data_IF_155278618379
#
_entry.id   IF_155278618379
#
_cell.length_a   1.000
_cell.length_b   1.000
_cell.length_c   1.000
_cell.angle_alpha   90.00
_cell.angle_beta   90.00
_cell.angle_gamma   90.00
#
_symmetry.space_group_name_H-M   'P 1'
#
loop_
_entity.id
_entity.type
_entity.pdbx_description
1 polymer ?
#
# COMPACT_ATOMS: atom_id res chain seq x y z
N UNK A 1 -25.79 40.14 5.82
CA UNK A 1 -24.00 39.45 6.49
C UNK A 1 -24.05 38.32 6.21
N UNK A 2 -23.14 37.34 5.44
CA UNK A 2 -23.38 36.35 5.56
C UNK A 2 -22.08 35.92 4.94
N UNK A 3 -20.74 35.28 5.11
CA UNK A 3 -19.41 34.99 4.55
C UNK A 3 -19.38 33.45 3.69
N UNK A 4 -18.78 34.16 2.74
CA UNK A 4 -18.52 32.98 1.41
C UNK A 4 -17.68 32.06 1.37
N UNK A 5 -18.83 31.27 1.77
CA UNK A 5 -17.96 29.44 1.21
C UNK A 5 -17.01 29.28 0.36
N UNK A 6 -16.25 30.32 -0.46
CA UNK A 6 -16.00 29.66 -1.72
C UNK A 6 -14.50 30.08 -0.94
N UNK A 7 -14.16 30.02 0.14
CA UNK A 7 -12.24 30.24 0.80
C UNK A 7 -11.84 28.81 0.98
N UNK A 8 -12.69 28.08 1.29
CA UNK A 8 -12.14 26.56 1.91
C UNK A 8 -11.82 25.89 0.83
N UNK A 9 -12.26 25.94 -0.25
CA UNK A 9 -11.93 24.37 -0.90
C UNK A 9 -10.46 25.04 -2.10
N UNK A 10 -10.43 26.30 -1.84
CA UNK A 10 -8.70 26.41 -2.24
C UNK A 10 -7.53 25.91 -1.89
N UNK A 11 -7.78 25.74 -0.36
CA UNK A 11 -6.67 25.28 0.54
C UNK A 11 -6.14 23.60 0.51
N UNK A 12 -7.18 22.94 -0.17
CA UNK A 12 -6.93 21.30 -0.20
C UNK A 12 -6.11 20.84 -1.42
N UNK A 13 -6.12 21.84 -2.24
CA UNK A 13 -5.60 22.12 -3.88
C UNK A 13 -4.32 22.00 -4.15
N UNK A 14 -3.15 22.82 -2.68
CA UNK A 14 -1.92 23.26 -3.05
C UNK A 14 -0.78 22.63 -2.21
N UNK A 15 -1.25 21.35 -1.24
CA UNK A 15 -0.51 20.96 -0.63
C UNK A 15 0.19 19.57 -1.00
N UNK A 16 -0.33 19.51 -2.35
CA UNK A 16 0.16 17.83 -2.80
C UNK A 16 1.59 18.44 -4.14
N UNK A 17 1.79 19.42 -4.16
CA UNK A 17 2.62 20.12 -4.76
C UNK A 17 4.10 20.64 -4.44
N UNK A 18 4.10 20.57 -2.80
CA UNK A 18 5.61 20.82 -2.13
C UNK A 18 6.02 19.43 -2.01
N UNK A 19 7.36 19.19 -2.48
CA UNK A 19 7.74 17.84 -1.84
C UNK A 19 8.76 17.85 -0.58
N UNK A 20 8.16 18.80 0.65
CA UNK A 20 8.34 19.43 1.82
C UNK A 20 7.68 18.07 2.35
N UNK A 21 8.78 17.16 3.44
CA UNK A 21 8.37 16.24 3.95
C UNK A 21 8.12 17.38 5.33
N UNK A 22 6.87 16.77 6.02
CA UNK A 22 6.86 17.80 7.19
C UNK A 22 7.94 17.14 8.07
N UNK A 23 8.51 18.28 8.05
CA UNK A 23 9.63 18.39 8.97
C UNK A 23 9.52 18.46 10.52
N UNK A 24 9.30 17.41 11.26
CA UNK A 24 9.02 17.80 12.54
C UNK A 24 7.02 17.11 12.65
N UNK A 25 6.66 16.02 11.91
CA UNK A 25 5.84 15.28 12.31
C UNK A 25 6.32 14.12 12.46
N UNK A 26 5.17 13.38 13.89
CA UNK A 26 5.29 12.78 14.80
C UNK A 26 5.66 11.42 13.36
N UNK A 27 6.44 10.21 13.46
CA UNK A 27 6.39 9.20 12.63
C UNK A 27 5.21 8.53 12.03
N UNK A 28 4.26 8.43 13.26
CA UNK A 28 2.40 8.05 13.06
C UNK A 28 1.73 8.61 12.17
N UNK A 29 2.38 10.60 12.12
CA UNK A 29 1.54 11.05 11.46
C UNK A 29 2.32 10.89 9.87
N UNK A 30 3.22 9.98 9.78
CA UNK A 30 4.27 10.07 8.10
C UNK A 30 3.39 8.91 7.86
N UNK A 31 3.38 7.89 8.34
CA UNK A 31 2.62 6.45 7.73
C UNK A 31 1.17 6.77 8.23
N UNK A 32 0.55 7.31 8.31
CA UNK A 32 -1.44 7.47 8.31
C UNK A 32 -1.17 8.04 6.83
N UNK A 33 -0.10 9.56 6.83
CA UNK A 33 -0.19 9.98 5.47
C UNK A 33 0.13 9.16 4.46
N UNK A 34 0.91 8.32 4.70
CA UNK A 34 1.59 7.38 3.21
C UNK A 34 0.45 6.42 3.02
N UNK A 35 -0.21 5.38 4.39
CA UNK A 35 -1.25 4.68 4.04
C UNK A 35 -2.21 5.38 3.13
N UNK A 36 -2.94 6.63 4.17
CA UNK A 36 -3.62 7.57 3.43
C UNK A 36 -3.93 7.63 1.40
N UNK A 37 -2.36 7.99 1.52
CA UNK A 37 -2.04 8.39 -0.05
C UNK A 37 -2.18 7.40 -0.86
N UNK A 38 -2.01 6.36 -0.42
CA UNK A 38 -1.96 4.67 -1.23
C UNK A 38 -3.17 4.50 -1.63
N UNK A 39 -4.06 4.70 -0.54
CA UNK A 39 -5.77 4.22 -0.56
C UNK A 39 -6.43 4.90 -1.24
N UNK A 40 -5.97 6.01 -1.60
CA UNK A 40 -6.65 7.39 -2.22
C UNK A 40 -6.54 7.74 -3.60
N UNK A 41 -5.12 6.52 -4.26
CA UNK A 41 -4.92 6.60 -5.41
C UNK A 41 -6.12 6.62 -6.49
N UNK A 42 -6.32 7.28 -7.71
CA UNK A 42 -6.99 7.16 -8.69
C UNK A 42 -7.46 5.84 -9.09
N UNK A 43 -5.88 4.97 -9.24
CA UNK A 43 -6.57 3.67 -9.67
C UNK A 43 -5.06 3.02 -8.27
N UNK A 44 -5.20 2.37 -7.95
CA UNK A 44 -4.92 1.32 -6.69
C UNK A 44 -3.51 0.56 -7.37
N UNK A 45 -2.68 0.74 -6.14
CA UNK A 45 -1.34 -0.05 -6.30
C UNK A 45 -1.54 -1.18 -6.84
N UNK A 46 -2.46 -2.31 -6.35
CA UNK A 46 -2.92 -3.70 -6.79
C UNK A 46 -4.51 -3.58 -7.54
N UNK A 47 -4.07 -2.69 -8.24
CA UNK A 47 -5.90 -2.50 -9.08
C UNK A 47 -6.07 -3.65 -9.96
N UNK A 48 -7.47 -3.89 -9.69
CA UNK A 48 -7.69 -5.14 -10.20
C UNK A 48 -7.34 -5.93 -11.59
N UNK A 49 -7.14 -4.77 -12.42
CA UNK A 49 -6.88 -5.22 -13.82
C UNK A 49 -5.73 -5.80 -13.52
N UNK A 50 -4.74 -5.55 -12.57
CA UNK A 50 -3.20 -6.20 -12.98
C UNK A 50 -2.73 -7.52 -12.47
N UNK A 51 -4.28 -7.80 -11.83
CA UNK A 51 -4.26 -8.77 -10.70
C UNK A 51 -4.34 -10.26 -11.43
N UNK A 52 -3.17 -11.50 -11.30
CA UNK A 52 -3.08 -12.72 -11.93
C UNK A 52 -3.99 -13.60 -11.29
N UNK A 53 -4.78 -14.18 -12.77
CA UNK A 53 -5.67 -15.49 -12.29
C UNK A 53 -5.61 -15.78 -10.66
N UNK A 54 -6.87 -15.58 -10.05
CA UNK A 54 -6.64 -16.59 -8.63
C UNK A 54 -6.33 -17.98 -9.01
N UNK A 55 -5.16 -18.41 -7.72
CA UNK A 55 -4.50 -19.63 -7.37
C UNK A 55 -5.42 -20.09 -6.36
N UNK A 56 -4.99 -21.34 -5.30
CA UNK A 56 -5.32 -21.66 -4.67
C UNK A 56 -4.96 -21.11 -3.55
N UNK A 57 -4.72 -20.59 -2.30
CA UNK A 57 -4.39 -19.85 -0.93
C UNK A 57 -2.97 -20.38 -0.70
N UNK A 58 -2.63 -22.18 -1.04
CA UNK A 58 -1.76 -22.56 -0.66
C UNK A 58 -0.03 -22.37 -0.81
N UNK A 59 0.92 -22.52 0.39
CA UNK A 59 1.93 -21.57 -0.02
C UNK A 59 2.52 -21.59 -1.03
N UNK A 60 2.89 -22.60 -1.59
CA UNK A 60 3.51 -22.98 -2.24
C UNK A 60 2.84 -22.05 -4.34
N UNK A 61 1.49 -22.06 -3.92
CA UNK A 61 1.36 -21.22 -5.24
C UNK A 61 0.78 -20.28 -4.71
N UNK A 62 1.00 -19.31 -3.21
CA UNK A 62 0.96 -18.04 -3.24
C UNK A 62 2.57 -17.72 -3.55
N UNK A 63 3.81 -18.26 -3.26
CA UNK A 63 4.96 -18.06 -3.75
C UNK A 63 4.64 -17.37 -5.46
N UNK A 64 4.59 -18.44 -6.46
CA UNK A 64 4.18 -18.06 -8.28
C UNK A 64 3.45 -17.32 -8.12
N UNK A 65 1.82 -16.82 -7.00
CA UNK A 65 1.31 -15.92 -7.40
C UNK A 65 1.61 -14.53 -7.16
N UNK A 66 2.66 -14.63 -6.04
CA UNK A 66 3.09 -13.07 -5.82
C UNK A 66 4.53 -12.84 -7.08
N UNK A 67 4.90 -13.74 -7.21
CA UNK A 67 6.34 -13.56 -8.64
C UNK A 67 4.77 -12.91 -9.84
N UNK A 68 4.01 -13.80 -10.54
CA UNK A 68 3.10 -13.10 -11.36
C UNK A 68 2.50 -12.25 -11.30
N UNK A 69 2.52 -11.41 -10.16
CA UNK A 69 1.77 -10.52 -9.66
C UNK A 69 2.81 -9.07 -10.18
N UNK A 70 3.80 -9.27 -10.02
CA UNK A 70 4.73 -8.63 -9.61
C UNK A 70 5.52 -8.08 -11.35
N UNK A 71 5.23 -9.48 -11.74
CA UNK A 71 5.29 -9.39 -13.40
C UNK A 71 4.22 -8.61 -14.03
N UNK A 72 2.97 -8.94 -13.48
CA UNK A 72 2.09 -8.12 -14.00
C UNK A 72 1.91 -6.75 -14.25
N UNK A 73 2.50 -6.12 -12.76
CA UNK A 73 2.37 -4.26 -12.53
C UNK A 73 2.88 -3.64 -13.32
N UNK A 74 2.13 -2.93 -14.42
CA UNK A 74 3.09 -1.60 -14.63
C UNK A 74 3.89 -1.00 -14.04
N UNK A 75 5.09 -0.34 -14.57
CA UNK A 75 6.04 -0.07 -14.20
C UNK A 75 6.39 1.35 -12.94
N UNK A 76 5.09 1.99 -13.06
CA UNK A 76 4.99 2.71 -11.85
C UNK A 76 4.09 2.43 -10.26
N UNK A 77 3.32 1.01 -10.49
CA UNK A 77 2.45 0.24 -9.95
C UNK A 77 3.50 -0.41 -8.93
N UNK A 78 4.27 -1.01 -9.92
CA UNK A 78 5.86 -1.87 -9.35
C UNK A 78 6.42 -1.51 -8.70
N UNK A 79 6.84 0.00 -9.09
CA UNK A 79 7.80 1.07 -7.95
C UNK A 79 7.15 1.28 -7.09
N UNK A 80 5.93 1.60 -6.95
CA UNK A 80 5.06 2.01 -5.67
C UNK A 80 5.02 0.99 -4.88
N UNK A 81 4.77 -0.26 -5.30
CA UNK A 81 4.83 -1.74 -4.35
C UNK A 81 5.79 -1.68 -3.88
N UNK A 82 7.28 -1.94 -4.44
CA UNK A 82 8.27 -2.10 -4.30
C UNK A 82 9.04 -1.21 -2.78
N UNK A 83 9.12 -0.53 -3.36
CA UNK A 83 9.43 0.95 -2.71
C UNK A 83 8.48 0.82 -1.00
N UNK A 84 7.17 0.84 -1.23
CA UNK A 84 6.37 0.55 0.34
C UNK A 84 7.26 -1.18 0.95
N UNK A 85 7.24 -1.97 0.13
CA UNK A 85 7.74 -3.31 0.72
C UNK A 85 9.07 -3.45 0.94
N UNK A 86 10.00 -2.40 0.44
CA UNK A 86 11.19 -2.21 1.16
C UNK A 86 10.83 -1.70 2.31
N UNK A 87 10.71 -0.24 2.36
CA UNK A 87 10.09 0.28 3.69
C UNK A 87 9.39 -1.03 4.75
N UNK A 88 8.78 -1.89 4.71
CA UNK A 88 7.50 -2.61 5.37
C UNK A 88 9.29 -3.44 6.16
N UNK A 89 10.12 -3.83 4.66
CA UNK A 89 11.07 -4.63 5.35
C UNK A 89 12.30 -4.32 6.30
N UNK A 90 12.80 -3.28 6.50
CA UNK A 90 13.34 -2.58 7.10
C UNK A 90 12.70 -2.10 8.58
N UNK A 91 11.37 -1.64 8.51
CA UNK A 91 10.03 -1.98 9.67
C UNK A 91 10.52 -3.21 10.62
N UNK A 92 10.60 -4.26 9.84
CA UNK A 92 10.47 -5.79 10.28
C UNK A 92 12.25 -5.84 10.95
N UNK A 93 13.33 -5.40 10.33
CA UNK A 93 14.92 -5.39 10.60
C UNK A 93 14.96 -5.02 11.92
N UNK A 94 14.37 -3.75 12.32
CA UNK A 94 14.02 -3.47 13.27
C UNK A 94 14.38 -3.96 15.03
N UNK A 95 15.09 -4.23 15.45
CA UNK A 95 15.26 -4.80 16.89
C UNK A 95 14.17 -4.37 17.77
N UNK A 96 13.92 -2.93 17.70
CA UNK A 96 12.80 -2.17 18.71
C UNK A 96 11.51 -2.66 18.22
N UNK A 97 11.06 -3.03 17.13
CA UNK A 97 9.87 -3.27 16.47
C UNK A 97 9.28 -4.55 16.64
N UNK A 98 8.22 -4.77 17.65
CA UNK A 98 7.40 -6.00 18.06
C UNK A 98 6.28 -6.37 17.26
N UNK A 99 6.10 -5.57 15.71
CA UNK A 99 5.07 -5.61 14.75
C UNK A 99 5.22 -7.02 13.87
N UNK A 100 4.58 -7.92 14.08
CA UNK A 100 4.26 -8.82 13.21
C UNK A 100 4.33 -8.89 11.84
N UNK A 101 5.14 -9.19 10.79
CA UNK A 101 4.66 -9.17 9.59
C UNK A 101 2.97 -9.41 8.63
N UNK A 102 2.54 -10.35 9.61
CA UNK A 102 1.13 -10.26 9.74
C UNK A 102 0.33 -8.82 9.34
N UNK A 103 0.54 -8.18 10.52
CA UNK A 103 -0.04 -6.67 10.68
C UNK A 103 0.36 -5.89 9.63
N UNK A 104 1.72 -5.98 9.06
CA UNK A 104 2.10 -5.03 8.14
C UNK A 104 1.47 -5.04 6.56
N UNK A 105 1.61 -6.63 6.73
CA UNK A 105 0.47 -7.53 5.25
C UNK A 105 -0.78 -7.08 5.72
N UNK A 106 -1.55 -6.50 6.57
CA UNK A 106 -2.70 -6.20 6.55
C UNK A 106 -2.77 -4.99 5.93
N UNK A 107 -2.22 -3.58 6.38
CA UNK A 107 -2.14 -2.26 6.27
C UNK A 107 -1.72 -2.81 5.12
N UNK A 108 -0.27 -3.08 4.05
CA UNK A 108 -0.46 -2.96 3.22
C UNK A 108 -1.75 -3.43 2.05
N UNK A 109 -2.03 -4.47 2.58
CA UNK A 109 -3.40 -4.94 1.76
C UNK A 109 -3.92 -3.74 1.51
N UNK A 110 -4.68 -3.40 2.38
CA UNK A 110 -5.87 -1.57 2.72
C UNK A 110 -4.91 -0.69 2.08
N UNK A 111 -3.64 -0.61 1.71
CA UNK A 111 -3.65 0.95 0.97
C UNK A 111 -3.31 0.37 -0.59
N UNK A 112 -2.55 -1.01 -0.54
CA UNK A 112 -2.39 -1.74 -2.07
C UNK A 112 -4.03 -1.77 -3.05
N UNK A 113 -4.82 -2.03 -2.20
CA UNK A 113 -6.27 -2.61 -2.60
C UNK A 113 -7.17 -1.91 -1.86
N UNK A 114 -8.20 -0.97 -1.51
CA UNK A 114 -8.98 -0.34 -0.27
C UNK A 114 -10.33 -1.43 -1.02
N UNK A 115 -11.43 -1.12 -0.08
CA UNK A 115 -12.33 -2.08 0.37
C UNK A 115 -13.38 -1.65 -0.82
N UNK A 116 -13.49 -0.78 -1.98
CA UNK A 116 -14.22 -0.17 -3.04
C UNK A 116 -13.96 -0.87 -4.05
N UNK A 117 -12.89 -1.86 -4.51
CA UNK A 117 -12.42 -2.16 -5.80
C UNK A 117 -11.91 -3.63 -6.07
N UNK A 118 -12.41 -4.18 -4.91
CA UNK A 118 -11.84 -5.33 -4.95
C UNK A 118 -12.96 -6.33 -4.93
N UNK A 119 -13.16 -7.87 -4.93
CA UNK A 119 -13.63 -9.42 -4.43
C UNK A 119 -12.61 -9.32 -3.64
N UNK A 120 -13.66 -9.73 -2.30
CA UNK A 120 -12.87 -10.55 -0.93
C UNK A 120 -11.49 -11.25 -1.49
N UNK A 121 -11.53 -12.53 -2.16
CA UNK A 121 -10.68 -13.05 -2.59
C UNK A 121 -9.10 -12.55 -3.38
N UNK A 122 -9.94 -11.23 -3.61
CA UNK A 122 -8.25 -10.83 -4.32
C UNK A 122 -7.74 -9.73 -2.79
N UNK A 123 -8.40 -9.09 -1.88
CA UNK A 123 -7.62 -9.06 -0.72
C UNK A 123 -7.22 -10.00 -0.21
N UNK A 124 -7.53 -11.39 -0.22
CA UNK A 124 -7.38 -12.19 0.39
C UNK A 124 -5.57 -12.55 -0.06
N UNK A 125 -5.64 -12.81 -1.16
CA UNK A 125 -4.74 -12.92 -2.18
C UNK A 125 -3.77 -11.77 -2.10
N UNK A 126 -3.46 -10.66 -1.92
CA UNK A 126 -2.62 -9.51 -2.35
C UNK A 126 -2.30 -9.80 -0.63
N UNK A 127 -3.04 -9.97 0.67
CA UNK A 127 -2.62 -9.94 1.64
C UNK A 127 -1.73 -11.13 1.77
N UNK A 128 -1.74 -12.75 1.58
CA UNK A 128 -1.02 -13.26 1.53
C UNK A 128 0.22 -13.80 0.57
N UNK A 129 0.59 -12.49 -0.35
CA UNK A 129 1.56 -12.02 -1.20
C UNK A 129 2.24 -11.31 -0.61
N UNK A 130 2.06 -10.46 -0.06
CA UNK A 130 2.39 -9.30 0.88
C UNK A 130 3.24 -9.94 1.70
N UNK A 131 2.19 -10.90 2.87
CA UNK A 131 2.90 -11.65 3.82
C UNK A 131 4.26 -12.46 2.97
N UNK A 132 3.78 -13.28 2.11
CA UNK A 132 4.87 -14.26 1.61
C UNK A 132 6.17 -13.20 1.27
N UNK A 133 6.00 -11.85 0.72
CA UNK A 133 7.11 -11.28 0.27
C UNK A 133 8.02 -10.48 1.13
N UNK A 134 7.44 -10.11 2.27
CA UNK A 134 7.79 -9.73 3.70
C UNK A 134 8.58 -10.67 4.34
N UNK A 135 8.11 -11.81 4.40
CA UNK A 135 9.14 -12.69 5.30
C UNK A 135 10.23 -13.47 4.74
N UNK A 136 10.41 -13.35 3.02
CA UNK A 136 11.11 -13.70 1.83
C UNK A 136 12.36 -13.53 1.99
N UNK A 137 13.87 -14.02 1.89
CA UNK A 137 14.92 -13.31 1.29
C UNK A 137 15.07 -14.07 0.33
N UNK A 138 14.52 -12.45 -0.68
CA UNK A 138 14.85 -12.23 -1.96
C UNK A 138 15.77 -11.28 -1.98
#
# INVERSE_FOLDING_TARGET
MMPSTRRLRRRRRTQVDAGAVPTGAPPRAVAAALTSLLATLAVPVCAPAFLPPFAGTDDDRISQWAFDLLEALPNAHYNAFVYVLALLREVLAKSWQTTAATRLASVARDAFLPDGEAEADARDHIFAAVRFLLTSNL
#
